data_IF_375860162561
#
_entry.id   IF_375860162561
#
_cell.length_a   1.000
_cell.length_b   1.000
_cell.length_c   1.000
_cell.angle_alpha   90.00
_cell.angle_beta   90.00
_cell.angle_gamma   90.00
#
_symmetry.space_group_name_H-M   'P 1'
#
loop_
_entity.id
_entity.type
_entity.pdbx_description
1 polymer ?
#
# COMPACT_ATOMS: atom_id res chain seq x y z
N UNK A 1 14.88 -15.25 17.38
CA UNK A 1 14.18 -14.18 17.92
C UNK A 1 14.56 -13.20 17.21
N UNK A 2 13.80 -12.09 17.15
CA UNK A 2 14.37 -10.85 17.11
C UNK A 2 13.68 -9.64 17.62
N UNK A 3 14.13 -8.23 17.83
CA UNK A 3 13.73 -7.60 18.72
C UNK A 3 13.48 -6.47 17.94
N UNK A 4 12.21 -5.81 17.80
CA UNK A 4 11.79 -4.44 17.06
C UNK A 4 11.16 -3.09 18.07
N UNK A 5 11.41 -2.35 18.40
CA UNK A 5 10.88 -1.77 19.45
C UNK A 5 10.65 -2.19 20.51
N UNK A 6 9.32 -2.09 20.89
CA UNK A 6 8.53 -2.75 21.64
C UNK A 6 7.68 -3.78 21.43
N UNK A 7 8.41 -4.86 20.27
CA UNK A 7 8.36 -5.97 19.68
C UNK A 7 9.08 -7.03 19.59
N UNK A 8 8.93 -8.42 20.17
CA UNK A 8 9.76 -9.57 20.22
C UNK A 8 9.02 -10.40 18.97
N UNK A 9 9.88 -11.15 17.85
CA UNK A 9 9.13 -12.40 16.90
C UNK A 9 9.73 -13.07 17.26
N UNK A 10 9.20 -14.38 17.71
CA UNK A 10 9.44 -15.81 17.87
C UNK A 10 9.08 -16.38 16.80
N UNK A 11 10.09 -16.84 16.22
CA UNK A 11 9.93 -18.44 15.57
C UNK A 11 9.98 -19.57 16.55
N UNK A 12 8.56 -20.06 16.09
CA UNK A 12 8.14 -21.23 17.40
C UNK A 12 7.38 -22.02 16.55
N UNK A 13 8.61 -23.26 16.06
CA UNK A 13 8.67 -24.21 15.00
C UNK A 13 7.35 -24.52 14.62
N UNK A 14 6.61 -25.39 15.04
CA UNK A 14 5.07 -25.82 14.32
C UNK A 14 4.25 -24.88 14.43
N UNK A 15 4.49 -23.83 16.08
CA UNK A 15 3.01 -22.08 16.02
C UNK A 15 3.78 -21.56 15.11
N UNK A 16 4.59 -21.46 13.88
CA UNK A 16 5.16 -20.48 13.06
C UNK A 16 5.87 -18.87 13.72
N UNK A 17 5.35 -17.89 13.04
CA UNK A 17 5.92 -16.81 13.73
C UNK A 17 5.10 -15.93 15.21
N UNK A 18 5.01 -15.92 15.71
CA UNK A 18 4.47 -14.98 16.94
C UNK A 18 5.41 -13.53 17.07
N UNK A 19 4.29 -12.66 17.65
CA UNK A 19 4.56 -11.27 17.69
C UNK A 19 3.95 -10.63 19.16
N UNK A 20 4.96 -10.70 20.35
CA UNK A 20 4.60 -10.76 21.25
C UNK A 20 5.26 -8.85 21.91
N UNK A 21 4.01 -8.12 22.66
CA UNK A 21 4.41 -6.94 22.75
C UNK A 21 5.52 -7.08 24.58
N UNK A 22 6.46 -6.46 24.12
CA UNK A 22 7.36 -6.32 25.22
C UNK A 22 7.56 -5.05 26.02
N UNK A 23 6.55 -4.32 25.83
CA UNK A 23 6.91 -2.48 26.26
C UNK A 23 6.69 -2.36 27.69
N UNK A 24 5.98 -3.61 29.05
CA UNK A 24 5.98 -3.96 29.72
C UNK A 24 6.79 -5.54 29.93
N UNK A 25 8.30 -5.45 30.34
CA UNK A 25 8.54 -6.56 30.10
C UNK A 25 8.53 -7.95 31.50
N UNK A 26 7.65 -7.08 32.72
CA UNK A 26 7.28 -7.86 33.53
C UNK A 26 5.55 -8.48 32.72
N UNK A 27 5.03 -8.10 31.99
CA UNK A 27 3.76 -8.78 31.66
C UNK A 27 3.78 -8.56 29.76
N UNK A 28 4.15 -9.59 29.77
CA UNK A 28 4.54 -9.47 27.86
C UNK A 28 3.04 -10.66 27.40
N UNK A 29 2.59 -10.04 26.55
CA UNK A 29 1.60 -10.60 25.74
C UNK A 29 1.47 -10.50 24.50
N UNK A 30 1.29 -11.86 23.90
CA UNK A 30 1.12 -12.24 22.15
C UNK A 30 -0.32 -10.81 21.34
N UNK A 31 0.33 -10.49 20.08
CA UNK A 31 -0.16 -9.56 19.75
C UNK A 31 -0.79 -10.61 18.78
N UNK A 32 -0.33 -11.43 18.18
CA UNK A 32 -0.61 -12.30 17.03
C UNK A 32 0.34 -12.65 16.58
N UNK A 33 0.05 -13.82 15.68
CA UNK A 33 0.27 -14.68 14.57
C UNK A 33 0.72 -15.08 13.51
N UNK A 34 1.50 -15.30 12.99
CA UNK A 34 1.40 -16.15 11.53
C UNK A 34 1.97 -18.05 11.50
N UNK A 35 1.10 -18.20 10.57
CA UNK A 35 1.15 -19.43 10.08
C UNK A 35 2.76 -19.68 9.06
N UNK A 36 3.63 -20.50 9.13
CA UNK A 36 4.37 -20.62 8.39
C UNK A 36 4.75 -21.75 7.63
N UNK A 37 4.91 -22.49 6.80
CA UNK A 37 4.96 -22.82 5.46
C UNK A 37 6.04 -24.33 6.41
N UNK A 38 5.97 -25.01 7.13
CA UNK A 38 7.16 -26.03 7.71
C UNK A 38 7.40 -25.16 9.21
N UNK A 39 8.40 -26.03 9.45
CA UNK A 39 8.83 -25.44 10.70
C UNK A 39 9.71 -23.62 10.67
N UNK A 40 9.29 -22.87 11.59
CA UNK A 40 9.87 -21.70 11.80
C UNK A 40 11.05 -21.91 12.80
N UNK A 41 12.38 -21.46 11.96
CA UNK A 41 13.82 -22.04 13.07
C UNK A 41 14.46 -20.54 12.97
N UNK A 42 14.68 -19.47 12.50
CA UNK A 42 15.06 -18.38 12.82
C UNK A 42 13.86 -17.17 12.06
N UNK A 43 14.19 -15.97 12.71
CA UNK A 43 13.64 -14.76 12.64
C UNK A 43 14.39 -13.65 12.64
N UNK A 44 14.65 -12.77 11.28
CA UNK A 44 15.24 -11.66 11.42
C UNK A 44 13.69 -10.33 11.38
N UNK A 45 14.48 -9.20 12.00
CA UNK A 45 12.97 -8.38 10.99
C UNK A 45 13.61 -6.94 10.77
N UNK A 46 12.85 -6.07 10.01
CA UNK A 46 13.29 -4.84 9.54
C UNK A 46 12.68 -4.31 9.35
N UNK A 47 12.09 -3.04 9.69
CA UNK A 47 10.95 -2.28 10.11
C UNK A 47 9.78 -3.07 9.95
N UNK A 48 8.72 -3.02 9.40
CA UNK A 48 7.45 -3.82 9.35
C UNK A 48 7.36 -5.40 9.02
N UNK A 49 8.54 -5.61 8.38
CA UNK A 49 9.17 -7.04 7.76
C UNK A 49 9.76 -8.19 8.49
N UNK A 50 9.16 -9.29 8.76
CA UNK A 50 9.72 -10.67 9.18
C UNK A 50 10.17 -11.34 7.76
N UNK A 51 11.41 -11.79 8.35
CA UNK A 51 11.57 -12.59 7.85
C UNK A 51 12.50 -13.89 8.28
N UNK A 52 11.28 -14.93 8.11
CA UNK A 52 11.05 -15.91 8.39
C UNK A 52 11.94 -17.23 7.97
N UNK A 53 13.03 -18.10 8.42
CA UNK A 53 13.92 -19.36 7.42
C UNK A 53 12.77 -20.47 8.27
N UNK A 54 12.10 -21.21 7.58
CA UNK A 54 11.39 -22.35 7.64
C UNK A 54 13.00 -23.36 7.34
N UNK A 55 12.25 -24.75 7.50
CA UNK A 55 13.02 -26.02 6.79
C UNK A 55 13.36 -26.12 5.59
N UNK A 56 12.12 -25.26 4.67
CA UNK A 56 12.08 -25.59 3.51
C UNK A 56 12.33 -24.50 2.61
N UNK A 57 12.26 -22.51 3.18
CA UNK A 57 12.19 -21.49 2.28
C UNK A 57 12.38 -20.74 3.07
N UNK A 58 12.62 -18.94 2.92
CA UNK A 58 12.98 -17.57 3.31
C UNK A 58 10.80 -17.71 2.86
N UNK A 59 10.16 -17.30 4.33
CA UNK A 59 8.94 -16.88 4.19
C UNK A 59 9.14 -14.85 4.74
N UNK A 60 8.39 -14.22 4.11
CA UNK A 60 8.49 -12.85 4.52
C UNK A 60 6.75 -12.51 5.11
N UNK A 61 7.00 -11.98 6.15
CA UNK A 61 5.45 -11.74 6.85
C UNK A 61 5.51 -10.21 7.06
N UNK A 62 4.55 -9.07 6.43
CA UNK A 62 3.93 -7.98 6.77
C UNK A 62 3.35 -8.10 8.06
N UNK A 63 3.85 -7.81 9.44
CA UNK A 63 3.73 -7.63 10.63
C UNK A 63 2.96 -6.27 11.05
N UNK A 64 2.87 -5.45 10.21
CA UNK A 64 2.07 -3.79 10.49
C UNK A 64 0.80 -3.93 11.54
N UNK A 65 -0.23 -5.29 11.23
CA UNK A 65 -1.49 -5.49 12.19
C UNK A 65 -1.04 -5.83 13.56
N UNK A 66 0.05 -6.66 13.68
CA UNK A 66 0.40 -7.72 14.61
C UNK A 66 1.23 -6.11 15.52
N UNK A 67 1.89 -5.67 14.62
CA UNK A 67 3.44 -5.07 15.57
C UNK A 67 2.18 -3.23 15.64
N UNK A 68 0.53 -3.17 15.69
CA UNK A 68 -0.05 -1.64 15.66
C UNK A 68 0.53 -0.53 15.28
N UNK A 69 1.15 -0.91 13.90
CA UNK A 69 1.85 0.04 12.96
C UNK A 69 0.56 0.40 11.84
N UNK A 70 -0.09 1.61 11.55
CA UNK A 70 -0.71 1.92 10.80
C UNK A 70 -0.69 0.81 9.46
N UNK A 71 -1.55 0.20 9.02
CA UNK A 71 -1.12 -0.61 7.38
C UNK A 71 -1.28 0.60 6.37
N UNK A 72 0.31 0.91 6.14
CA UNK A 72 0.20 1.51 4.76
C UNK A 72 0.56 0.96 3.47
N UNK A 73 -0.08 1.32 2.31
CA UNK A 73 -0.54 0.70 1.82
C UNK A 73 0.84 -0.33 0.96
N UNK A 74 0.98 -1.01 0.66
CA UNK A 74 2.25 -2.08 0.54
C UNK A 74 2.15 -2.34 -1.36
N UNK A 75 1.51 -1.49 -2.16
CA UNK A 75 1.42 -1.31 -3.89
C UNK A 75 0.82 0.38 -4.00
N UNK A 76 1.84 0.83 -5.26
CA UNK A 76 1.09 2.04 -6.14
C UNK A 76 0.00 2.09 -6.20
N UNK A 77 -1.46 2.30 -6.13
CA UNK A 77 -2.60 2.40 -7.35
C UNK A 77 -3.47 3.25 -7.60
N UNK A 78 -4.15 2.84 -8.50
CA UNK A 78 -5.31 3.98 -8.67
C UNK A 78 -6.81 2.79 -8.01
N UNK A 79 -7.01 3.38 -6.97
CA UNK A 79 -8.02 2.74 -6.72
C UNK A 79 -9.35 2.33 -7.13
N UNK A 80 -9.84 3.51 -7.44
CA UNK A 80 -10.85 3.82 -8.06
C UNK A 80 -10.88 5.16 -9.04
N UNK A 81 -12.15 5.08 -9.32
CA UNK A 81 -12.53 6.64 -9.59
C UNK A 81 -14.53 6.37 -10.06
N UNK A 82 -14.77 7.10 -9.34
CA UNK A 82 -16.07 7.14 -8.79
C UNK A 82 -16.85 8.64 -8.85
N UNK A 83 -18.39 8.97 -9.79
CA UNK A 83 -18.26 7.68 -10.92
C UNK A 83 -17.76 7.82 -11.60
N UNK A 84 -17.32 6.65 -12.37
CA UNK A 84 -17.19 6.02 -14.07
C UNK A 84 -18.29 5.21 -14.58
N UNK A 85 -18.74 5.32 -15.47
CA UNK A 85 -19.31 7.08 -16.41
C UNK A 85 -19.17 7.73 -15.42
N UNK A 86 -18.62 9.03 -15.61
CA UNK A 86 -19.60 10.68 -15.14
C UNK A 86 -19.67 11.66 -16.11
N UNK A 87 -20.28 12.43 -15.90
CA UNK A 87 -21.14 13.65 -16.53
C UNK A 87 -20.31 15.09 -16.17
N UNK A 88 -20.18 15.07 -14.77
CA UNK A 88 -20.10 16.63 -14.56
C UNK A 88 -18.49 16.33 -14.02
N UNK A 89 -18.26 15.58 -12.93
CA UNK A 89 -16.88 15.21 -11.89
C UNK A 89 -17.29 13.98 -11.85
N UNK A 90 -15.76 13.29 -11.26
CA UNK A 90 -15.58 12.08 -10.98
C UNK A 90 -14.51 12.38 -9.66
N UNK A 91 -14.36 11.41 -8.92
CA UNK A 91 -13.41 11.34 -7.69
C UNK A 91 -12.35 10.61 -8.06
N UNK A 92 -11.31 10.58 -8.17
CA UNK A 92 -10.21 9.49 -8.42
C UNK A 92 -9.37 9.30 -7.25
N UNK A 93 -9.48 8.23 -6.41
CA UNK A 93 -8.48 7.51 -5.36
C UNK A 93 -7.65 6.54 -5.41
N UNK A 94 -6.67 7.23 -4.75
CA UNK A 94 -5.46 6.08 -5.25
C UNK A 94 -4.15 6.57 -3.25
N UNK A 95 -3.50 5.21 -3.54
CA UNK A 95 -3.03 4.74 -2.31
C UNK A 95 -1.39 4.77 -2.82
N UNK A 96 -0.63 5.45 -1.90
CA UNK A 96 0.93 5.66 -1.87
C UNK A 96 1.21 4.68 -0.38
N UNK A 97 2.05 3.42 -0.98
CA UNK A 97 3.06 2.62 -0.07
C UNK A 97 4.20 3.64 0.77
N UNK A 98 4.60 4.48 0.12
CA UNK A 98 5.44 4.80 0.62
C UNK A 98 5.82 6.25 0.27
N UNK A 99 6.66 7.45 1.48
CA UNK A 99 6.68 8.58 1.03
C UNK A 99 7.44 9.01 -0.49
N UNK A 100 7.37 10.48 -0.87
CA UNK A 100 7.69 10.63 -2.36
C UNK A 100 7.28 11.80 -3.42
N UNK A 101 8.03 11.64 -4.52
CA UNK A 101 7.32 12.20 -5.27
C UNK A 101 5.95 11.48 -6.35
N UNK A 102 5.07 12.24 -6.22
CA UNK A 102 3.83 11.95 -7.16
C UNK A 102 3.13 12.93 -8.32
N UNK A 103 2.97 12.34 -9.16
CA UNK A 103 2.17 12.73 -10.35
C UNK A 103 0.95 11.92 -10.87
N UNK A 104 0.10 12.64 -10.60
CA UNK A 104 -0.99 12.55 -11.06
C UNK A 104 -1.91 13.05 -12.25
N UNK A 105 -2.34 12.77 -13.38
CA UNK A 105 -2.08 13.48 -14.75
C UNK A 105 -3.17 12.50 -15.67
N UNK A 106 -4.30 13.28 -16.62
CA UNK A 106 -5.06 12.85 -17.35
C UNK A 106 -4.49 12.89 -18.74
N UNK A 107 -5.17 11.97 -19.73
CA UNK A 107 -4.83 12.09 -20.66
C UNK A 107 -5.66 11.38 -21.77
N UNK A 108 -5.26 11.89 -22.46
CA UNK A 108 -6.68 11.60 -23.69
C UNK A 108 -6.46 10.10 -24.55
N UNK A 109 -7.34 9.16 -25.45
CA UNK A 109 -6.95 7.93 -26.15
C UNK A 109 -5.47 8.22 -26.97
N UNK A 110 -5.18 9.40 -27.46
CA UNK A 110 -3.99 9.38 -28.15
C UNK A 110 -2.97 9.74 -27.48
N UNK A 111 -2.66 9.52 -25.94
CA UNK A 111 -1.58 9.74 -24.97
C UNK A 111 -0.84 11.08 -24.74
N UNK A 112 -1.84 12.11 -25.46
CA UNK A 112 -1.26 13.47 -25.41
C UNK A 112 -2.26 13.57 -23.54
N UNK A 113 -1.19 14.64 -23.13
CA UNK A 113 -1.69 15.17 -21.61
C UNK A 113 -2.36 16.25 -21.42
N UNK A 114 -3.84 16.14 -21.24
CA UNK A 114 -4.65 17.13 -20.97
C UNK A 114 -4.56 18.40 -19.70
N UNK A 115 -4.32 17.22 -18.26
CA UNK A 115 -4.17 17.89 -17.38
C UNK A 115 -3.22 17.20 -16.18
N UNK A 116 -2.77 18.44 -15.48
CA UNK A 116 -1.84 17.52 -14.21
C UNK A 116 -3.16 17.68 -13.22
N UNK A 117 -3.55 16.67 -12.26
CA UNK A 117 -4.50 16.60 -11.28
C UNK A 117 -3.67 16.98 -9.61
N UNK A 118 -2.73 16.35 -9.43
CA UNK A 118 -1.81 16.51 -8.38
C UNK A 118 -0.17 16.41 -9.00
N UNK A 119 0.70 17.55 -8.69
CA UNK A 119 2.34 16.79 -8.42
C UNK A 119 2.78 17.28 -7.65
N UNK A 120 3.63 16.37 -6.19
CA UNK A 120 4.57 17.21 -5.56
C UNK A 120 4.93 15.78 -4.58
N UNK A 121 5.60 16.07 -3.41
CA UNK A 121 5.48 15.20 -2.85
C UNK A 121 4.40 14.54 -1.60
N UNK A 122 4.06 13.56 -1.19
CA UNK A 122 3.47 13.34 -0.73
C UNK A 122 3.87 12.28 0.11
N UNK A 123 3.26 12.01 1.76
CA UNK A 123 3.27 11.09 2.78
C UNK A 123 2.70 9.96 2.18
N UNK A 124 2.98 8.47 2.51
CA UNK A 124 2.34 7.57 2.50
C UNK A 124 0.93 7.61 3.49
N UNK A 125 0.39 6.62 2.29
CA UNK A 125 -1.33 6.86 2.54
C UNK A 125 -2.40 6.79 1.78
N UNK A 126 -3.83 7.16 1.88
CA UNK A 126 -4.43 7.34 0.84
C UNK A 126 -5.05 8.37 0.78
N UNK A 127 -5.17 8.68 -0.64
CA UNK A 127 -5.76 10.01 -0.84
C UNK A 127 -7.03 10.58 -2.33
N UNK A 128 -7.45 11.60 -2.12
CA UNK A 128 -8.69 11.37 -3.66
C UNK A 128 -8.10 12.95 -3.94
N UNK A 129 -8.30 13.10 -5.52
CA UNK A 129 -8.54 13.73 -6.01
C UNK A 129 -9.57 14.39 -7.31
N UNK A 130 -10.12 15.31 -7.31
CA UNK A 130 -11.78 15.36 -8.07
C UNK A 130 -11.05 16.13 -9.39
N UNK A 131 -11.60 16.01 -10.24
CA UNK A 131 -11.82 16.27 -11.65
C UNK A 131 -12.82 16.48 -12.20
N UNK A 132 -12.59 17.58 -12.47
CA UNK A 132 -13.85 18.30 -13.20
C UNK A 132 -14.04 18.65 -14.60
N UNK A 133 -15.01 17.95 -15.36
CA UNK A 133 -14.94 18.09 -16.60
C UNK A 133 -15.23 19.29 -17.89
N UNK A 134 -15.07 20.41 -16.81
CA UNK A 134 -15.35 21.80 -17.29
C UNK A 134 -14.61 21.54 -19.18
N UNK A 135 -13.99 21.31 -19.91
CA UNK A 135 -13.69 21.46 -20.74
C UNK A 135 -13.52 20.41 -21.75
N UNK A 136 -13.92 18.89 -21.33
CA UNK A 136 -13.53 18.21 -21.53
C UNK A 136 -14.71 17.34 -22.34
N UNK A 137 -14.49 16.74 -23.56
CA UNK A 137 -15.68 16.60 -24.58
C UNK A 137 -15.99 14.78 -23.75
N UNK A 138 -17.11 14.32 -24.56
CA UNK A 138 -17.69 12.93 -24.28
C UNK A 138 -16.95 12.29 -24.67
N UNK A 139 -16.36 11.17 -24.11
CA UNK A 139 -15.44 10.07 -24.43
C UNK A 139 -14.17 9.46 -23.62
N UNK A 140 -13.80 8.49 -23.91
CA UNK A 140 -12.61 7.82 -23.49
C UNK A 140 -11.22 8.91 -22.45
N UNK A 141 -11.15 8.76 -21.85
CA UNK A 141 -9.78 9.20 -20.55
C UNK A 141 -8.90 8.40 -19.85
N UNK A 142 -7.98 8.10 -19.82
CA UNK A 142 -6.93 8.14 -19.01
C UNK A 142 -6.27 8.81 -17.88
N UNK A 143 -6.69 8.41 -16.69
CA UNK A 143 -5.92 8.88 -15.65
C UNK A 143 -4.53 7.90 -14.91
N UNK A 144 -3.35 8.87 -15.31
CA UNK A 144 -1.79 7.99 -14.85
C UNK A 144 -1.41 8.48 -13.49
N UNK A 145 -1.04 7.49 -12.83
CA UNK A 145 -0.48 8.07 -11.32
C UNK A 145 1.01 7.42 -11.63
N UNK A 146 1.78 7.92 -11.23
CA UNK A 146 3.41 8.32 -11.40
C UNK A 146 3.98 8.20 -10.14
N UNK A 147 4.76 7.32 -9.10
CA UNK A 147 5.49 7.56 -8.08
C UNK A 147 6.79 6.42 -7.70
N UNK A 148 7.40 6.79 -7.31
CA UNK A 148 8.53 6.00 -7.02
C UNK A 148 9.38 5.09 -8.22
N UNK A 149 9.05 6.02 -9.79
CA UNK A 149 9.98 5.24 -10.80
C UNK A 149 8.34 4.00 -11.59
N UNK A 150 6.99 4.11 -11.09
CA UNK A 150 6.35 3.47 -11.34
C UNK A 150 5.12 4.22 -11.78
N UNK A 151 4.26 3.52 -13.30
CA UNK A 151 3.32 3.95 -13.69
C UNK A 151 2.51 3.51 -13.81
N UNK A 152 0.83 3.63 -13.54
CA UNK A 152 -0.33 2.81 -13.05
C UNK A 152 -1.05 3.91 -13.71
N UNK A 153 -2.24 3.17 -14.38
CA UNK A 153 -3.32 3.77 -15.18
C UNK A 153 -4.50 3.23 -14.98
N UNK A 154 -5.82 4.02 -15.46
CA UNK A 154 -6.82 3.69 -15.05
C UNK A 154 -8.05 4.16 -15.58
N UNK A 155 -8.46 3.84 -16.64
CA UNK A 155 -9.21 4.17 -18.06
C UNK A 155 -10.76 4.67 -16.83
N UNK A 156 -11.17 6.25 -17.49
CA UNK A 156 -12.34 6.28 -17.15
C UNK A 156 -13.43 7.22 -18.16
N UNK A 157 -14.67 7.13 -18.17
CA UNK A 157 -15.53 7.30 -19.47
C UNK A 157 -16.28 8.88 -18.70
N UNK A 158 -16.13 9.88 -19.26
CA UNK A 158 -17.09 10.68 -19.85
C UNK A 158 -17.97 10.78 -20.74
N UNK A 159 -19.46 10.87 -19.90
CA UNK A 159 -20.49 10.76 -21.01
C UNK A 159 -21.43 12.27 -20.41
N UNK A 160 -21.71 13.12 -21.32
CA UNK A 160 -22.70 14.37 -21.51
C UNK A 160 -23.57 13.74 -22.27
#
# INVERSE_FOLDING_TARGET
>A
MAVSGEHALISDNLGGLRVINVSDPEVPFEMGYYNTPGYALDVAVSGRFAFVATGINLSIYDCSEAMGIPVIATTYDLMSAYPNPFNSSTTISYELPFPGNVSLQLYNPLGQRISTLFEGNRQAGVYTSNLVAKNLVSGLYFVRLEAAGQEYTRKIILVR
#
